data_IF_678297429448
#
_entry.id   IF_678297429448
#
_cell.length_a   1.000
_cell.length_b   1.000
_cell.length_c   1.000
_cell.angle_alpha   90.00
_cell.angle_beta   90.00
_cell.angle_gamma   90.00
#
_symmetry.space_group_name_H-M   'P 1'
#
loop_
_entity.id
_entity.type
_entity.pdbx_description
1 polymer ?
#
# COMPACT_ATOMS: atom_id res chain seq x y z
N UNK A 1 1.53 -14.08 8.78
CA UNK A 1 0.53 -14.17 9.36
C UNK A 1 -0.63 -13.22 9.25
N UNK A 2 -0.72 -11.95 8.65
CA UNK A 2 -1.54 -11.14 7.67
C UNK A 2 -0.84 -11.41 6.45
N UNK A 3 -0.32 -10.66 6.13
CA UNK A 3 0.25 -10.61 4.88
C UNK A 3 -0.13 -11.66 3.56
N UNK A 4 -0.75 -12.72 4.10
CA UNK A 4 -1.19 -14.07 3.23
C UNK A 4 -2.73 -13.81 2.83
N UNK A 5 -3.51 -12.87 4.38
CA UNK A 5 -4.58 -12.85 4.05
C UNK A 5 -4.90 -11.93 2.75
N UNK A 6 -3.84 -10.83 2.25
CA UNK A 6 -3.62 -9.67 1.72
C UNK A 6 -4.23 -11.01 -0.15
N UNK A 7 -3.74 -11.83 0.32
CA UNK A 7 -4.24 -12.93 -1.25
C UNK A 7 -5.17 -13.39 -0.87
N UNK A 8 -6.24 -13.34 -0.13
CA UNK A 8 -7.74 -14.17 0.13
C UNK A 8 -8.39 -14.11 -0.96
N UNK A 9 -9.39 -15.13 -1.10
CA UNK A 9 -10.20 -14.80 -2.26
C UNK A 9 -11.72 -14.20 -1.60
N UNK A 10 -11.23 -14.49 -0.41
CA UNK A 10 -12.65 -13.34 0.76
C UNK A 10 -12.46 -11.97 0.21
N UNK A 11 -12.99 -10.82 -0.39
CA UNK A 11 -12.93 -9.80 -0.19
C UNK A 11 -12.66 -8.89 0.75
N UNK A 12 -13.47 -9.18 1.91
CA UNK A 12 -13.71 -8.10 3.61
C UNK A 12 -12.67 -9.05 4.08
N UNK A 13 -11.69 -10.27 4.12
CA UNK A 13 -10.71 -10.57 4.64
C UNK A 13 -9.49 -9.68 4.10
N UNK A 14 -9.52 -9.64 2.87
CA UNK A 14 -8.41 -8.72 1.68
C UNK A 14 -8.45 -7.12 2.16
N UNK A 15 -9.45 -6.72 2.67
CA UNK A 15 -10.02 -5.39 2.62
C UNK A 15 -9.29 -5.18 4.24
N UNK A 16 -9.39 -5.83 5.12
CA UNK A 16 -9.50 -5.52 7.21
C UNK A 16 -7.43 -5.82 6.13
N UNK A 17 -7.41 -7.14 5.96
CA UNK A 17 -5.85 -7.41 6.06
C UNK A 17 -4.62 -5.81 5.37
N UNK A 18 -5.61 -5.45 4.29
CA UNK A 18 -5.23 -4.50 3.57
C UNK A 18 -4.52 -2.97 4.36
N UNK A 19 -5.80 -2.77 5.47
CA UNK A 19 -6.14 -1.98 6.05
C UNK A 19 -4.85 -1.70 7.12
N UNK A 20 -4.81 -3.35 8.15
CA UNK A 20 -4.08 -3.93 9.35
C UNK A 20 -2.70 -3.68 8.65
N UNK A 21 -2.08 -3.92 7.15
CA UNK A 21 -1.00 -3.45 6.62
C UNK A 21 -0.47 -2.33 6.59
N UNK A 22 -1.58 -1.08 7.01
CA UNK A 22 -1.38 0.43 6.34
C UNK A 22 -1.03 0.78 7.52
N UNK A 23 -1.82 0.10 8.88
CA UNK A 23 -1.60 0.56 10.46
C UNK A 23 -0.43 0.01 11.15
N UNK A 24 0.20 -1.22 10.91
CA UNK A 24 1.44 -1.94 10.70
C UNK A 24 2.83 -0.76 10.17
N UNK A 25 2.62 -0.41 8.89
CA UNK A 25 3.66 0.30 8.22
C UNK A 25 3.83 1.82 8.63
N UNK A 26 2.74 2.48 9.55
CA UNK A 26 2.86 3.38 10.26
C UNK A 26 3.72 3.56 11.40
N UNK A 27 3.53 2.42 12.12
CA UNK A 27 4.60 2.33 13.29
C UNK A 27 6.01 1.86 12.93
N UNK A 28 6.15 1.42 11.73
CA UNK A 28 7.60 0.80 11.67
C UNK A 28 8.43 1.52 11.84
N UNK A 29 8.26 2.79 11.19
CA UNK A 29 9.38 3.69 11.85
C UNK A 29 9.20 4.52 12.94
N UNK A 30 10.37 4.34 13.51
CA UNK A 30 10.38 5.47 14.95
C UNK A 30 10.18 6.31 15.05
N UNK A 31 9.56 7.39 15.78
CA UNK A 31 9.27 8.73 15.65
C UNK A 31 10.46 9.42 16.55
N UNK A 32 11.18 8.54 17.40
CA UNK A 32 11.98 9.40 18.28
C UNK A 32 14.07 9.53 17.06
N UNK A 33 13.85 8.27 16.25
CA UNK A 33 15.04 8.31 15.77
C UNK A 33 15.30 8.15 14.20
N UNK A 34 13.67 8.02 13.43
CA UNK A 34 13.53 8.12 11.83
C UNK A 34 13.95 6.76 11.61
N UNK A 35 14.67 6.04 12.49
CA UNK A 35 15.25 4.44 12.16
C UNK A 35 14.02 3.24 11.78
N UNK A 36 14.18 2.78 10.74
CA UNK A 36 13.62 1.57 10.29
C UNK A 36 14.72 0.15 10.84
N UNK A 37 14.34 -0.73 11.67
CA UNK A 37 15.00 -2.09 12.14
C UNK A 37 15.53 -2.76 10.84
N UNK A 38 16.31 -3.26 10.89
CA UNK A 38 16.94 -4.44 9.43
C UNK A 38 16.08 -5.60 8.61
N UNK A 39 15.72 -6.04 10.21
CA UNK A 39 14.39 -6.91 10.01
C UNK A 39 13.12 -6.59 9.69
N UNK A 40 12.53 -5.19 10.23
CA UNK A 40 11.78 -4.83 9.42
C UNK A 40 11.31 -4.41 7.79
N UNK A 41 12.77 -4.16 7.98
CA UNK A 41 12.90 -3.45 6.26
C UNK A 41 12.81 -4.55 5.44
N UNK A 42 13.76 -6.11 5.45
CA UNK A 42 13.14 -7.51 4.94
C UNK A 42 12.07 -7.70 4.61
N UNK A 43 10.94 -7.28 5.34
CA UNK A 43 9.43 -7.40 5.14
C UNK A 43 8.47 -6.59 4.25
N UNK A 44 9.07 -4.98 4.33
CA UNK A 44 8.82 -4.13 3.56
C UNK A 44 8.45 -4.40 1.92
N UNK A 45 9.40 -4.91 1.62
CA UNK A 45 9.37 -5.85 0.12
C UNK A 45 8.03 -6.67 -0.19
N UNK A 46 8.06 -7.64 0.71
CA UNK A 46 6.69 -8.42 0.21
C UNK A 46 5.51 -8.22 0.43
N UNK A 47 5.52 -6.93 1.56
CA UNK A 47 4.35 -6.01 1.78
C UNK A 47 3.63 -5.43 0.87
N UNK A 48 4.95 -4.51 0.10
CA UNK A 48 4.86 -3.59 -0.78
C UNK A 48 4.25 -4.61 -2.16
N UNK A 49 4.87 -5.75 -2.55
CA UNK A 49 4.23 -6.64 -3.96
C UNK A 49 3.13 -7.10 -3.79
N UNK A 50 2.54 -7.43 -2.53
CA UNK A 50 1.28 -8.21 -2.04
C UNK A 50 0.81 -6.66 -2.29
N UNK A 51 0.64 -5.42 -1.74
CA UNK A 51 -0.22 -4.49 -2.18
C UNK A 51 0.12 -3.71 -3.24
N UNK A 52 0.78 -3.81 -4.10
CA UNK A 52 0.81 -3.49 -5.61
C UNK A 52 -0.19 -4.58 -6.35
N UNK A 53 0.09 -5.88 -6.02
CA UNK A 53 -0.54 -6.46 -6.61
C UNK A 53 -2.36 -6.36 -6.42
N UNK A 54 -2.76 -6.27 -5.64
CA UNK A 54 -3.95 -5.92 -5.31
C UNK A 54 -4.52 -4.27 -6.10
N UNK A 55 -3.48 -3.57 -5.84
CA UNK A 55 -4.02 -2.33 -6.71
C UNK A 55 -4.25 -2.52 -7.94
N UNK A 56 -3.65 -3.38 -8.79
CA UNK A 56 -3.10 -3.62 -10.16
C UNK A 56 -4.29 -4.34 -10.97
N UNK A 57 -4.98 -5.24 -9.77
CA UNK A 57 -6.22 -5.99 -10.14
C UNK A 57 -7.41 -4.93 -10.27
N UNK A 58 -7.35 -5.25 -11.77
CA UNK A 58 -8.88 -4.25 -11.94
C UNK A 58 -10.11 -5.05 -12.07
N UNK A 59 -10.36 -6.36 -11.32
CA UNK A 59 -11.28 -7.07 -11.35
C UNK A 59 -11.90 -7.18 -9.48
N UNK A 60 -11.37 -6.13 -8.51
CA UNK A 60 -11.60 -6.36 -7.37
C UNK A 60 -13.23 -5.62 -6.76
N UNK A 61 -13.20 -5.90 -5.39
CA UNK A 61 -14.15 -5.38 -5.16
C UNK A 61 -13.76 -3.74 -4.29
N UNK A 62 -15.04 -2.75 -4.47
CA UNK A 62 -14.36 -1.63 -4.12
C UNK A 62 -13.91 -1.27 -3.10
N UNK A 63 -14.06 -1.20 -1.60
CA UNK A 63 -13.85 -1.65 -0.66
C UNK A 63 -12.17 -2.12 -0.70
N UNK A 64 -11.70 -2.95 -1.38
CA UNK A 64 -10.08 -3.71 -1.30
C UNK A 64 -9.40 -2.70 -3.11
N UNK A 65 -10.00 -2.21 -3.68
CA UNK A 65 -9.65 -0.78 -4.26
C UNK A 65 -8.91 0.01 -3.30
N UNK A 66 -9.94 0.77 -2.68
CA UNK A 66 -9.87 2.03 -1.75
C UNK A 66 -8.67 1.18 -0.61
N UNK A 67 -8.82 0.11 -0.39
CA UNK A 67 -8.02 -0.02 0.62
C UNK A 67 -6.34 -0.15 0.39
N UNK A 68 -6.26 -1.05 -1.19
CA UNK A 68 -4.77 -1.13 -1.63
C UNK A 68 -4.44 0.13 -2.06
N UNK A 69 -5.22 1.24 -2.81
CA UNK A 69 -4.90 2.65 -2.83
C UNK A 69 -4.16 3.51 -1.73
N UNK A 70 -4.79 3.42 -0.15
CA UNK A 70 -4.41 3.68 0.72
C UNK A 70 -3.21 2.77 1.20
N UNK A 71 -3.53 2.02 1.18
CA UNK A 71 -1.62 0.66 1.82
C UNK A 71 -0.87 1.73 1.23
N UNK A 72 -0.73 1.46 -0.57
CA UNK A 72 0.84 2.03 -1.48
C UNK A 72 0.56 3.56 -0.71
N UNK A 73 -0.42 4.40 -0.88
CA UNK A 73 0.31 5.73 0.00
C UNK A 73 1.21 5.59 1.08
N UNK A 74 0.37 5.20 2.21
CA UNK A 74 0.76 5.10 3.78
C UNK A 74 2.57 3.98 3.49
N UNK A 75 3.11 3.00 2.35
CA UNK A 75 3.79 2.54 2.18
C UNK A 75 5.14 3.61 1.84
N UNK A 76 4.78 4.22 0.86
CA UNK A 76 5.13 5.25 -0.12
C UNK A 76 5.54 6.67 0.97
N UNK A 77 4.30 6.70 1.86
CA UNK A 77 4.65 7.79 2.63
C UNK A 77 5.62 7.96 3.70
N UNK A 78 5.49 6.42 4.01
CA UNK A 78 6.29 6.42 5.60
C UNK A 78 7.78 5.36 5.02
N UNK A 79 7.76 5.20 4.42
CA UNK A 79 8.85 3.85 4.38
C UNK A 79 10.20 4.13 2.64
N UNK A 80 9.39 5.12 1.85
CA UNK A 80 9.71 5.66 0.50
C UNK A 80 11.62 5.50 0.39
N UNK A 81 12.35 5.61 1.30
CA UNK A 81 13.66 5.74 1.27
C UNK A 81 13.95 4.17 1.70
N UNK A 82 12.95 3.05 1.68
CA UNK A 82 13.64 1.76 1.69
C UNK A 82 13.17 0.93 0.82
N UNK A 83 11.99 1.55 -0.46
CA UNK A 83 11.44 0.81 -1.82
C UNK A 83 12.35 1.62 -2.65
N UNK A 84 12.68 0.25 -3.49
CA UNK A 84 13.59 0.70 -4.80
C UNK A 84 12.91 1.33 -5.50
N UNK A 85 13.73 2.23 -6.86
CA UNK A 85 13.27 3.37 -7.37
C UNK A 85 11.75 2.59 -8.61
N UNK A 86 12.52 1.38 -9.25
CA UNK A 86 11.43 0.64 -9.96
C UNK A 86 10.17 0.20 -9.02
N UNK A 87 10.04 0.00 -7.65
CA UNK A 87 8.54 -0.48 -7.47
C UNK A 87 8.25 1.00 -6.97
N UNK A 88 8.96 1.78 -6.45
CA UNK A 88 8.08 3.51 -6.10
C UNK A 88 7.57 3.74 -7.77
N UNK A 89 8.22 3.39 -8.85
CA UNK A 89 7.85 4.64 -10.05
C UNK A 89 6.57 3.24 -10.80
N UNK A 90 6.49 1.97 -10.46
CA UNK A 90 5.22 1.23 -10.38
C UNK A 90 4.16 1.51 -9.64
N UNK A 91 4.62 1.71 -8.70
CA UNK A 91 3.86 2.57 -7.57
C UNK A 91 2.60 4.14 -8.12
N UNK A 92 3.70 4.71 -7.97
CA UNK A 92 3.30 5.68 -8.61
C UNK A 92 2.24 5.61 -9.86
N UNK A 93 2.64 4.97 -10.69
CA UNK A 93 2.29 4.66 -12.16
C UNK A 93 0.70 3.96 -12.27
N UNK A 94 0.78 3.21 -11.23
CA UNK A 94 -0.93 2.30 -10.74
C UNK A 94 -1.74 3.45 -10.38
N UNK A 95 -1.31 4.40 -8.85
CA UNK A 95 -2.11 5.31 -8.58
C UNK A 95 -2.28 6.15 -9.71
N UNK A 96 -1.50 6.72 -10.20
CA UNK A 96 -2.01 7.70 -11.61
C UNK A 96 -3.02 7.01 -12.48
N UNK A 97 -2.86 5.89 -12.43
CA UNK A 97 -4.35 5.10 -13.72
C UNK A 97 -5.20 5.05 -12.79
N UNK A 98 -5.16 4.81 -11.35
CA UNK A 98 -6.35 4.74 -10.80
C UNK A 98 -6.92 5.67 -10.81
N UNK A 99 -6.24 7.32 -10.53
CA UNK A 99 -6.84 8.78 -10.23
C UNK A 99 -7.55 8.81 -11.65
N UNK A 100 -7.42 8.50 -12.66
CA UNK A 100 -8.09 8.80 -13.92
C UNK A 100 -9.36 8.04 -14.13
N UNK A 101 -10.07 6.97 -13.07
CA UNK A 101 -10.65 5.94 -12.99
C UNK A 101 -11.79 6.93 -12.21
N UNK A 102 -12.97 6.99 -12.65
CA UNK A 102 -14.35 7.65 -11.95
C UNK A 102 -14.52 7.02 -10.70
N UNK A 103 -14.11 5.87 -10.37
CA UNK A 103 -14.70 5.34 -8.67
C UNK A 103 -13.59 5.30 -7.92
N UNK A 104 -12.59 5.37 -8.69
CA UNK A 104 -11.21 5.55 -7.83
C UNK A 104 -10.21 6.51 -7.76
N UNK A 105 -11.34 7.82 -8.43
CA UNK A 105 -10.24 8.98 -8.60
C UNK A 105 -9.42 10.04 -7.45
N UNK A 106 -11.31 10.03 -6.57
CA UNK A 106 -10.81 10.42 -5.32
C UNK A 106 -9.75 10.15 -4.06
N UNK A 107 -10.06 8.84 -3.68
CA UNK A 107 -9.18 7.85 -3.09
C UNK A 107 -7.97 7.91 -3.10
N UNK A 108 -7.71 7.89 -4.97
CA UNK A 108 -5.90 7.87 -5.38
C UNK A 108 -5.49 9.21 -5.22
N UNK A 109 -6.05 10.27 -5.64
CA UNK A 109 -6.19 11.47 -5.07
C UNK A 109 -5.18 12.20 -4.07
N UNK A 110 -6.55 11.55 -2.74
CA UNK A 110 -5.70 11.59 -1.65
C UNK A 110 -5.05 10.96 -1.52
N UNK A 111 -4.62 9.84 -1.81
CA UNK A 111 -2.93 9.02 -1.47
C UNK A 111 -2.03 9.55 -2.25
N UNK A 112 -1.69 10.79 -3.41
CA UNK A 112 -0.96 11.51 -3.68
C UNK A 112 -0.70 12.50 -2.57
N UNK A 113 -1.68 13.17 -2.21
CA UNK A 113 -1.57 14.26 -1.15
C UNK A 113 -0.53 13.83 0.01
N UNK A 114 -1.24 12.16 0.39
CA UNK A 114 -0.81 11.59 1.52
C UNK A 114 1.11 11.29 1.49
N UNK A 115 1.57 10.99 0.06
CA UNK A 115 2.72 11.16 -0.49
C UNK A 115 3.74 11.95 -0.54
N UNK A 116 3.12 13.47 -1.00
CA UNK A 116 3.67 14.58 -1.55
C UNK A 116 3.57 15.42 0.06
#
# INVERSE_FOLDING_TARGET
>A
QIFAACTDKYYKLVTEALRACAAVVSVLRREDTGAVSAENASQIKSLLDAVLTKLDASDEDQDVKEAAIHASAVILATLNDHVNTQDQSRALGLLLERSRNETTRLPAVRAFAMIA
#
